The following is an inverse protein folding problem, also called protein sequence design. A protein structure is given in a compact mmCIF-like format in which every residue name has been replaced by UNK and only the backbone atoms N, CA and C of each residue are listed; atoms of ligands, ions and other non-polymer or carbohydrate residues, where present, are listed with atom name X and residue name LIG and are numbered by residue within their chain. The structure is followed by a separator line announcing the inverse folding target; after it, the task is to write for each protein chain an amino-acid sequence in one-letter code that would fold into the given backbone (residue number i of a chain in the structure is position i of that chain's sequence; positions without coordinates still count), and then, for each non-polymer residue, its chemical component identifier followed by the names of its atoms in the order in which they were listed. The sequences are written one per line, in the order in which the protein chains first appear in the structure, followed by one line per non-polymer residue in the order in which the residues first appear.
data_IF_223225515518
#
_entry.id   IF_223225515518
#
_cell.length_a   1.000
_cell.length_b   1.000
_cell.length_c   1.000
_cell.angle_alpha   90.00
_cell.angle_beta   90.00
_cell.angle_gamma   90.00
#
_symmetry.space_group_name_H-M   'P 1'
#
loop_
_entity.id
_entity.type
_entity.pdbx_description
1 polymer ?
#
# COMPACT_ATOMS: atom_id res chain seq x y z
N UNK A 1 -17.74 42.52 -18.06
CA UNK A 1 -17.61 42.81 -16.21
C UNK A 1 -18.52 41.78 -15.67
N UNK A 2 -18.09 41.02 -14.54
CA UNK A 2 -16.54 41.80 -13.73
C UNK A 2 -16.47 39.85 -12.96
N UNK A 3 -15.15 39.94 -13.27
CA UNK A 3 -14.33 38.40 -12.63
C UNK A 3 -14.94 38.58 -11.45
N UNK A 4 -14.79 37.29 -10.88
CA UNK A 4 -14.19 36.84 -9.52
C UNK A 4 -13.15 35.64 -9.72
N UNK A 5 -12.16 35.92 -10.23
CA UNK A 5 -11.31 34.98 -10.01
C UNK A 5 -10.95 34.66 -8.02
N UNK A 6 -10.90 33.27 -7.81
CA UNK A 6 -10.98 32.87 -6.46
C UNK A 6 -9.49 33.23 -6.42
N UNK A 7 -8.87 33.67 -5.21
CA UNK A 7 -6.90 33.96 -5.44
C UNK A 7 -6.59 32.43 -5.24
N UNK A 8 -5.40 32.62 -6.05
CA UNK A 8 -4.15 31.23 -5.41
C UNK A 8 -3.71 31.61 -4.17
N UNK A 9 -3.26 30.85 -3.84
CA UNK A 9 -2.02 31.14 -2.40
C UNK A 9 -2.75 30.83 -1.12
N UNK A 10 -3.63 29.58 -0.74
CA UNK A 10 -3.60 29.60 0.57
C UNK A 10 -1.42 28.60 0.86
N UNK A 11 -0.39 29.44 1.29
CA UNK A 11 0.73 29.13 1.50
C UNK A 11 0.50 28.02 2.53
N UNK A 12 1.06 26.71 2.31
CA UNK A 12 1.31 25.23 2.96
C UNK A 12 2.14 26.17 4.03
N UNK A 13 1.41 26.19 5.31
CA UNK A 13 2.80 26.78 6.31
C UNK A 13 4.07 26.14 6.34
N UNK A 14 5.13 26.25 5.96
CA UNK A 14 6.30 25.20 5.62
C UNK A 14 6.94 25.41 7.12
N UNK A 15 6.03 25.20 8.43
CA UNK A 15 7.05 24.81 9.20
C UNK A 15 7.04 23.63 10.12
N UNK A 16 5.83 22.53 9.13
CA UNK A 16 5.96 21.10 9.84
C UNK A 16 7.56 20.73 9.65
N UNK A 17 7.54 20.62 11.50
CA UNK A 17 9.04 19.87 11.86
C UNK A 17 8.81 18.33 11.33
N UNK A 18 9.98 18.04 10.50
CA UNK A 18 10.27 16.63 9.96
C UNK A 18 9.97 15.64 10.94
N UNK A 19 8.39 14.96 10.91
CA UNK A 19 7.96 14.35 12.44
C UNK A 19 7.28 13.69 11.66
N UNK A 20 6.91 12.53 12.08
CA UNK A 20 5.97 11.45 11.42
C UNK A 20 4.97 11.76 11.67
N UNK A 21 3.98 11.21 10.80
CA UNK A 21 1.67 11.19 10.96
C UNK A 21 1.94 11.76 12.84
N UNK A 22 0.91 12.61 12.30
CA UNK A 22 0.54 13.14 13.77
C UNK A 22 -1.14 11.62 13.71
N UNK A 23 -0.62 11.14 14.87
CA UNK A 23 -1.74 9.56 14.82
C UNK A 23 -1.89 9.93 16.65
N UNK A 24 -3.05 9.98 17.39
CA UNK A 24 -3.74 10.14 18.36
C UNK A 24 -4.79 8.47 18.80
N UNK A 25 -3.43 7.44 18.74
CA UNK A 25 -4.00 6.28 18.89
C UNK A 25 -4.93 5.65 20.43
N UNK A 26 -5.98 4.94 19.78
CA UNK A 26 -6.66 4.83 21.43
C UNK A 26 -5.96 3.92 22.15
N UNK A 27 -4.90 3.56 21.62
CA UNK A 27 -3.92 2.68 22.53
C UNK A 27 -2.46 1.93 22.32
N UNK A 28 -1.51 1.94 22.98
CA UNK A 28 -0.06 1.96 22.91
C UNK A 28 0.04 0.49 23.65
N UNK A 29 0.63 -0.19 23.29
CA UNK A 29 1.39 -1.30 23.18
C UNK A 29 2.68 -1.62 23.13
N UNK A 30 3.49 -2.05 24.12
CA UNK A 30 4.97 -2.40 23.75
C UNK A 30 5.36 -3.70 24.14
N UNK A 31 5.97 -4.28 23.48
CA UNK A 31 6.29 -5.94 24.21
C UNK A 31 7.94 -5.85 24.81
N UNK A 32 7.62 -6.90 26.00
CA UNK A 32 9.22 -6.76 26.72
C UNK A 32 10.42 -7.20 25.86
N UNK A 33 10.09 -8.14 24.76
CA UNK A 33 11.13 -8.44 23.76
C UNK A 33 11.70 -7.31 23.11
N UNK A 34 10.51 -6.35 22.30
CA UNK A 34 11.02 -4.72 21.88
C UNK A 34 12.02 -4.12 23.08
N UNK A 35 11.77 -3.89 24.37
CA UNK A 35 12.38 -3.27 25.14
C UNK A 35 13.44 -3.92 25.85
N UNK A 36 14.10 -5.24 25.34
CA UNK A 36 15.37 -6.18 25.91
C UNK A 36 16.07 -5.90 24.75
N UNK A 37 16.24 -5.85 23.49
CA UNK A 37 17.21 -5.64 22.96
C UNK A 37 17.26 -3.96 22.50
N UNK A 38 18.71 -3.54 22.79
CA UNK A 38 18.87 -1.92 22.78
C UNK A 38 18.39 -0.89 21.45
N UNK A 39 18.67 -1.53 20.63
CA UNK A 39 18.19 -0.81 19.28
C UNK A 39 16.56 -1.09 18.41
N UNK A 40 16.21 -2.11 19.19
CA UNK A 40 14.98 -2.16 19.43
C UNK A 40 13.96 -1.05 20.14
N UNK A 41 14.67 -1.21 21.66
CA UNK A 41 14.32 0.08 22.33
C UNK A 41 14.41 1.48 22.34
N UNK A 42 15.94 1.90 21.64
CA UNK A 42 15.95 2.70 20.66
C UNK A 42 15.11 3.04 19.67
N UNK A 43 14.28 2.79 19.16
CA UNK A 43 13.83 2.62 17.85
C UNK A 43 12.15 3.05 18.86
N UNK A 44 11.58 1.89 19.21
CA UNK A 44 10.39 2.43 19.85
C UNK A 44 10.06 3.32 20.95
N UNK A 45 11.40 3.97 21.56
CA UNK A 45 10.95 5.05 22.33
C UNK A 45 11.04 6.43 21.52
N UNK A 46 12.03 6.07 20.42
CA UNK A 46 11.75 7.58 19.25
C UNK A 46 10.26 7.54 18.91
N UNK A 47 10.13 6.29 18.64
CA UNK A 47 8.46 6.31 17.57
C UNK A 47 7.40 7.37 18.56
N UNK A 48 7.57 6.42 20.23
CA UNK A 48 6.59 6.71 20.91
C UNK A 48 6.47 8.43 21.63
N UNK A 49 8.08 8.72 21.73
CA UNK A 49 8.51 10.24 21.89
C UNK A 49 7.26 11.23 20.46
N UNK A 50 7.67 10.85 19.12
CA UNK A 50 7.49 11.73 18.34
C UNK A 50 5.80 11.47 18.40
N UNK A 51 4.84 10.32 18.86
CA UNK A 51 4.07 10.31 18.84
C UNK A 51 3.27 11.37 20.68
N UNK A 52 4.04 11.57 21.79
CA UNK A 52 3.86 11.82 22.70
C UNK A 52 3.35 10.61 23.68
N UNK A 53 3.61 9.74 23.05
CA UNK A 53 2.89 8.42 24.26
C UNK A 53 3.31 7.27 24.60
N UNK A 54 4.71 8.33 25.38
CA UNK A 54 5.78 6.97 26.11
C UNK A 54 4.82 7.44 27.76
N UNK A 55 4.15 7.93 28.41
CA UNK A 55 3.51 7.65 29.64
C UNK A 55 2.68 6.72 29.56
N UNK A 56 1.53 6.40 28.35
CA UNK A 56 0.70 5.86 28.02
C UNK A 56 1.00 4.61 27.52
N UNK A 57 1.93 4.06 26.91
CA UNK A 57 2.67 3.00 26.63
C UNK A 57 2.51 1.80 27.36
N UNK A 58 1.95 0.49 27.35
CA UNK A 58 0.83 -0.18 28.06
C UNK A 58 2.54 -1.90 27.87
N UNK A 59 3.24 -2.05 28.35
CA UNK A 59 4.15 -3.35 28.69
C UNK A 59 2.75 -4.54 28.24
N UNK A 60 3.66 -5.60 27.72
CA UNK A 60 2.98 -7.07 27.73
C UNK A 60 4.16 -8.09 27.11
N UNK A 61 3.29 -8.75 27.51
CA UNK A 61 3.94 -9.96 27.10
C UNK A 61 3.09 -11.34 26.39
N UNK A 62 3.28 -12.40 25.10
CA UNK A 62 2.74 -13.49 24.61
C UNK A 62 1.51 -14.00 25.37
N UNK A 63 1.20 -13.86 26.85
CA UNK A 63 0.39 -14.12 27.29
C UNK A 63 -1.02 -13.27 27.51
N UNK A 64 -0.30 -11.86 27.49
CA UNK A 64 -1.52 -11.12 27.67
C UNK A 64 -2.38 -10.61 26.25
N UNK A 65 -2.09 -11.42 25.08
CA UNK A 65 -2.53 -11.65 23.75
C UNK A 65 -3.84 -11.29 23.40
N UNK A 66 -4.38 -12.17 24.31
CA UNK A 66 -5.95 -12.63 24.45
C UNK A 66 -6.38 -11.66 24.89
N UNK A 67 -6.12 -11.40 25.93
CA UNK A 67 -6.88 -9.88 26.90
C UNK A 67 -6.59 -8.44 25.84
N UNK A 68 -5.74 -8.25 25.27
CA UNK A 68 -5.61 -7.05 24.23
C UNK A 68 -6.60 -7.45 23.46
N UNK A 69 -6.97 -8.66 22.54
CA UNK A 69 -7.75 -8.21 21.55
C UNK A 69 -9.08 -8.44 22.47
N UNK A 70 -9.98 -8.63 23.55
CA UNK A 70 -10.80 -8.62 24.06
C UNK A 70 -11.11 -6.94 24.59
N UNK A 71 -9.97 -6.66 25.06
CA UNK A 71 -10.30 -5.31 25.43
C UNK A 71 -10.50 -4.11 24.68
N UNK A 72 -10.24 -4.58 23.80
CA UNK A 72 -9.97 -3.79 22.07
C UNK A 72 -10.76 -4.26 20.84
N UNK A 73 -11.86 -4.90 21.40
CA UNK A 73 -12.83 -5.79 20.55
C UNK A 73 -12.51 -6.29 18.80
N UNK A 74 -10.54 -6.95 18.98
CA UNK A 74 -9.79 -6.79 17.74
C UNK A 74 -10.58 -8.01 17.32
N UNK A 75 -11.41 -8.88 17.73
CA UNK A 75 -12.22 -9.97 16.82
C UNK A 75 -12.32 -9.47 15.49
N UNK A 76 -13.07 -7.94 14.95
CA UNK A 76 -13.49 -7.26 14.20
C UNK A 76 -12.19 -6.36 13.22
N UNK A 77 -10.92 -6.60 13.76
CA UNK A 77 -9.69 -5.62 13.73
C UNK A 77 -9.68 -6.22 11.44
N UNK A 78 -10.19 -6.93 10.91
CA UNK A 78 -9.78 -6.70 9.84
C UNK A 78 -11.36 -6.99 8.66
N UNK A 79 -12.44 -6.32 9.29
CA UNK A 79 -13.47 -5.55 8.96
C UNK A 79 -12.95 -4.64 8.26
N UNK A 80 -13.67 -4.17 6.95
CA UNK A 80 -13.69 -3.43 5.74
C UNK A 80 -14.26 -2.03 6.41
N UNK A 81 -12.81 -0.73 6.81
CA UNK A 81 -13.20 0.92 7.34
C UNK A 81 -14.29 1.16 7.47
N UNK A 82 -15.08 1.13 6.02
CA UNK A 82 -16.35 2.01 5.53
C UNK A 82 -17.46 1.37 6.67
N UNK A 83 -17.22 0.17 6.95
CA UNK A 83 -18.06 -0.48 8.13
C UNK A 83 -17.98 0.23 9.22
N UNK A 84 -16.87 0.75 9.99
CA UNK A 84 -17.35 1.17 10.84
C UNK A 84 -18.01 2.52 10.80
N UNK A 85 -18.17 2.98 12.41
CA UNK A 85 -19.03 4.54 12.35
C UNK A 85 -18.02 5.99 11.60
N UNK A 86 -17.04 6.00 11.63
CA UNK A 86 -16.07 6.83 11.40
C UNK A 86 -14.17 6.16 10.88
N UNK A 87 -13.62 6.82 10.28
CA UNK A 87 -12.21 6.80 10.94
C UNK A 87 -11.62 7.13 11.87
N UNK A 88 -10.77 6.41 11.97
CA UNK A 88 -10.01 6.51 13.76
C UNK A 88 -9.00 6.30 13.53
N UNK A 89 -7.90 6.74 14.37
CA UNK A 89 -6.18 5.75 14.42
C UNK A 89 -6.26 4.64 15.15
N UNK A 90 -5.75 3.39 14.30
CA UNK A 90 -5.08 2.78 15.03
C UNK A 90 -4.81 2.41 16.42
N UNK A 91 -5.28 1.68 17.43
CA UNK A 91 -4.29 0.83 17.93
C UNK A 91 -2.40 0.76 17.68
N UNK A 92 -1.50 0.65 18.40
CA UNK A 92 -0.20 0.32 18.09
C UNK A 92 0.13 -0.64 19.20
N UNK A 93 0.98 -1.16 18.54
CA UNK A 93 1.63 -2.51 18.98
C UNK A 93 3.13 -2.50 18.42
N UNK A 94 3.78 -2.07 19.60
CA UNK A 94 5.51 -2.38 19.06
C UNK A 94 5.88 -3.41 19.42
N UNK A 95 6.48 -4.64 19.08
CA UNK A 95 6.72 -5.73 19.13
C UNK A 95 8.31 -5.75 18.10
N UNK A 96 8.69 -7.75 17.86
CA UNK A 96 9.52 -7.76 17.37
C UNK A 96 9.49 -8.87 16.08
N UNK A 97 10.17 -9.43 14.79
CA UNK A 97 10.07 -10.27 14.30
C UNK A 97 10.87 -11.59 14.91
N UNK A 98 10.33 -12.53 14.86
CA UNK A 98 10.80 -13.68 15.64
C UNK A 98 11.30 -14.70 14.05
N UNK A 99 11.96 -15.16 14.10
CA UNK A 99 12.99 -15.79 13.30
C UNK A 99 13.07 -17.88 13.79
N UNK A 100 12.34 -17.77 14.75
CA UNK A 100 12.03 -19.44 15.45
C UNK A 100 10.89 -20.20 14.46
N UNK A 101 10.60 -21.20 14.74
CA UNK A 101 9.67 -21.86 14.37
C UNK A 101 7.86 -21.54 14.44
N UNK A 102 7.18 -21.03 13.54
CA UNK A 102 6.14 -20.06 14.01
C UNK A 102 4.99 -21.23 14.21
N UNK A 103 4.58 -20.55 15.23
CA UNK A 103 3.66 -21.94 16.05
C UNK A 103 2.84 -21.95 15.53
N UNK A 104 1.70 -23.25 15.84
CA UNK A 104 0.78 -23.43 15.92
C UNK A 104 -0.73 -22.30 17.07
N UNK A 105 -0.57 -21.15 16.23
CA UNK A 105 -1.74 -20.42 16.78
C UNK A 105 -3.02 -21.09 17.59
N UNK A 106 -3.61 -22.22 17.37
CA UNK A 106 -4.42 -22.22 18.07
C UNK A 106 -5.04 -22.70 19.25
N UNK A 107 -3.86 -22.91 20.42
CA UNK A 107 -4.07 -22.81 21.14
C UNK A 107 -4.22 -21.09 21.99
N UNK A 108 -3.43 -20.42 21.44
CA UNK A 108 -3.80 -19.00 21.65
C UNK A 108 -4.87 -18.36 21.12
N UNK A 109 -5.67 -18.96 19.99
CA UNK A 109 -7.20 -18.48 19.16
C UNK A 109 -8.10 -19.68 19.85
N UNK A 110 -7.75 -20.14 20.79
CA UNK A 110 -9.18 -20.51 21.54
C UNK A 110 -8.98 -20.18 22.96
N UNK A 111 -8.07 -19.31 23.46
CA UNK A 111 -8.06 -18.24 24.20
C UNK A 111 -9.02 -16.91 23.99
N UNK A 112 -8.84 -16.47 22.75
CA UNK A 112 -8.93 -15.41 21.90
C UNK A 112 -10.58 -15.44 21.84
N UNK A 113 -11.30 -13.87 21.58
CA UNK A 113 -12.66 -13.77 21.38
C UNK A 113 -12.90 -14.77 19.95
N UNK A 114 -14.36 -15.34 19.96
CA UNK A 114 -14.28 -16.06 18.50
C UNK A 114 -14.98 -14.88 17.25
N UNK A 115 -14.18 -15.41 16.58
CA UNK A 115 -14.13 -14.44 15.00
C UNK A 115 -12.71 -13.47 15.03
N UNK A 116 -11.94 -13.87 16.20
CA UNK A 116 -10.63 -13.57 16.10
C UNK A 116 -9.78 -14.23 14.53
N UNK A 117 -8.98 -13.13 13.76
CA UNK A 117 -8.42 -13.44 12.63
C UNK A 117 -7.15 -14.27 12.98
N UNK A 118 -7.06 -15.55 12.76
CA UNK A 118 -5.74 -15.75 12.88
C UNK A 118 -4.18 -15.39 12.19
N UNK A 119 -4.40 -14.42 11.71
CA UNK A 119 -3.10 -13.90 10.75
C UNK A 119 -3.08 -12.82 12.20
N UNK A 120 -3.85 -11.65 12.56
CA UNK A 120 -3.85 -10.71 13.58
C UNK A 120 -2.63 -11.58 14.85
N UNK A 121 -3.53 -12.78 15.60
CA UNK A 121 -2.51 -13.70 16.52
C UNK A 121 -1.23 -13.55 15.81
N UNK A 122 -0.70 -14.33 15.17
CA UNK A 122 0.78 -14.29 14.06
C UNK A 122 1.22 -13.10 13.98
N UNK A 123 0.72 -11.69 14.48
CA UNK A 123 1.31 -10.94 13.56
C UNK A 123 1.68 -9.90 14.86
N UNK A 124 0.85 -9.93 16.22
CA UNK A 124 1.41 -9.70 17.34
C UNK A 124 2.27 -10.80 18.39
N UNK A 125 2.35 -11.95 17.83
CA UNK A 125 3.60 -12.87 18.45
C UNK A 125 4.80 -12.37 17.41
N UNK A 126 4.91 -11.78 16.52
CA UNK A 126 5.99 -11.39 15.96
C UNK A 126 6.38 -12.57 14.81
N UNK A 127 5.70 -13.12 14.03
CA UNK A 127 5.88 -14.05 13.24
C UNK A 127 5.05 -13.21 11.51
N UNK A 128 6.02 -12.00 11.34
CA UNK A 128 6.28 -11.13 10.31
C UNK A 128 7.09 -11.56 9.42
N UNK A 129 7.92 -10.00 8.59
CA UNK A 129 9.01 -10.55 8.03
C UNK A 129 8.80 -11.17 6.60
N UNK A 130 9.91 -11.70 6.09
CA UNK A 130 9.79 -12.13 4.71
C UNK A 130 8.58 -13.31 4.40
N UNK A 131 8.20 -12.49 3.32
CA UNK A 131 6.97 -12.99 2.59
C UNK A 131 7.14 -13.52 1.15
N UNK A 132 6.36 -14.61 0.68
CA UNK A 132 6.35 -14.36 -1.41
C UNK A 132 4.86 -14.53 -1.42
N UNK A 133 4.98 -12.76 -2.65
CA UNK A 133 3.94 -12.94 -3.00
C UNK A 133 3.74 -14.05 -4.20
N UNK A 134 3.06 -14.99 -4.22
CA UNK A 134 2.59 -15.74 -5.57
C UNK A 134 1.80 -15.34 -5.93
N UNK A 135 1.76 -15.81 -7.64
CA UNK A 135 0.55 -15.92 -8.33
C UNK A 135 0.01 -17.29 -8.31
N UNK A 136 -1.56 -17.35 -7.75
CA UNK A 136 -1.65 -18.63 -7.60
C UNK A 136 -2.61 -19.27 -9.50
N UNK A 137 -1.82 -20.13 -9.85
CA UNK A 137 -2.14 -20.48 -11.42
C UNK A 137 -4.05 -20.08 -11.08
N UNK A 138 -4.63 -20.72 -9.92
CA UNK A 138 -6.08 -20.59 -10.04
C UNK A 138 -6.85 -19.29 -10.06
N UNK A 139 -6.07 -18.34 -9.89
CA UNK A 139 -6.47 -16.97 -9.77
C UNK A 139 -6.77 -16.57 -10.93
N UNK A 140 -8.13 -15.72 -11.68
CA UNK A 140 -8.48 -15.42 -12.65
C UNK A 140 -8.03 -13.68 -12.80
N UNK A 141 -6.54 -13.67 -12.89
CA UNK A 141 -5.85 -12.20 -12.76
C UNK A 141 -4.29 -12.36 -12.87
N UNK A 142 -3.82 -11.61 -13.68
CA UNK A 142 -2.32 -11.64 -14.22
C UNK A 142 -1.50 -10.52 -12.89
N UNK A 143 -0.31 -11.41 -12.37
CA UNK A 143 0.42 -10.77 -11.51
C UNK A 143 1.58 -11.08 -11.94
N UNK A 144 2.62 -10.60 -10.50
CA UNK A 144 3.97 -10.73 -10.54
C UNK A 144 4.04 -11.34 -9.55
N UNK A 145 5.08 -12.65 -9.58
CA UNK A 145 5.62 -13.84 -8.14
C UNK A 145 6.24 -12.12 -7.52
N UNK A 146 6.69 -12.23 -6.58
CA UNK A 146 8.26 -12.17 -5.41
C UNK A 146 8.82 -12.10 -4.22
N UNK A 147 9.20 -12.52 -3.74
CA UNK A 147 9.89 -12.26 -2.30
C UNK A 147 8.94 -10.49 -2.44
N UNK A 148 8.94 -10.10 -1.05
CA UNK A 148 8.50 -8.87 -0.69
C UNK A 148 8.54 -9.15 1.36
N UNK A 149 8.53 -8.21 1.72
CA UNK A 149 9.28 -8.02 3.34
C UNK A 149 7.81 -7.07 4.20
N UNK A 150 7.50 -7.87 4.89
CA UNK A 150 6.17 -7.06 5.87
C UNK A 150 6.66 -6.75 7.39
N UNK A 151 7.27 -5.42 7.80
CA UNK A 151 7.17 -5.41 9.19
C UNK A 151 6.23 -4.28 9.72
N UNK A 152 5.13 -4.04 9.11
CA UNK A 152 3.93 -3.48 9.59
C UNK A 152 2.56 -4.38 9.26
N UNK A 153 1.71 -4.60 9.90
CA UNK A 153 0.77 -5.10 9.77
C UNK A 153 -0.22 -3.95 10.08
N UNK A 154 -1.39 -3.47 9.80
CA UNK A 154 -2.47 -2.41 9.58
C UNK A 154 -1.84 -1.05 9.32
N UNK A 155 -2.01 -0.12 9.05
CA UNK A 155 -2.68 1.46 8.41
C UNK A 155 -3.06 2.27 9.20
N UNK A 156 -2.49 3.72 9.02
CA UNK A 156 -3.44 4.87 10.06
C UNK A 156 -4.00 4.96 8.82
N UNK A 157 -4.15 5.08 7.52
CA UNK A 157 -4.97 5.61 6.77
C UNK A 157 -6.75 4.69 6.47
N UNK A 158 -7.55 5.19 6.68
CA UNK A 158 -9.27 4.69 6.95
C UNK A 158 -9.67 4.31 5.69
N UNK A 159 -9.00 3.61 4.28
CA UNK A 159 -9.36 3.52 3.21
C UNK A 159 -10.79 2.95 3.70
N UNK A 160 -11.88 3.33 2.76
CA UNK A 160 -12.79 2.36 3.06
C UNK A 160 -13.06 0.82 3.18
N UNK A 161 -12.41 0.74 1.68
CA UNK A 161 -12.85 -0.46 1.23
C UNK A 161 -11.36 -1.18 1.73
N UNK A 162 -10.21 -1.01 3.24
CA UNK A 162 -9.39 -1.88 3.12
C UNK A 162 -9.58 -2.50 4.89
N UNK A 163 -8.91 -3.65 4.90
CA UNK A 163 -8.95 -4.16 6.32
C UNK A 163 -7.82 -3.78 7.12
N UNK A 164 -7.20 -2.87 7.17
CA UNK A 164 -6.18 -2.72 7.90
C UNK A 164 -6.32 -2.25 9.37
N UNK A 165 -7.16 -1.15 9.63
CA UNK A 165 -6.96 0.37 10.07
C UNK A 165 -7.57 0.30 11.75
N UNK A 166 -7.87 -0.96 12.56
CA UNK A 166 -8.45 -0.95 13.98
C UNK A 166 -6.59 -1.19 14.91
N UNK A 167 -5.88 -1.95 14.38
CA UNK A 167 -4.29 -2.08 14.88
C UNK A 167 -3.28 -1.86 13.87
N UNK A 168 -2.42 -1.59 14.31
CA UNK A 168 -1.39 -1.55 13.60
C UNK A 168 0.51 -2.22 14.28
N UNK A 169 0.59 -3.29 14.09
CA UNK A 169 1.67 -3.98 14.60
C UNK A 169 2.87 -3.73 13.86
N UNK A 170 3.58 -3.54 14.53
CA UNK A 170 5.19 -2.51 13.89
C UNK A 170 5.89 -3.43 14.76
N UNK A 171 6.98 -3.86 13.96
CA UNK A 171 8.37 -4.75 14.60
C UNK A 171 9.41 -3.47 14.48
N UNK A 172 9.68 -3.37 15.18
CA UNK A 172 10.78 -2.53 15.45
C UNK A 172 12.92 -3.16 15.84
N UNK A 173 12.92 -4.21 15.43
CA UNK A 173 14.08 -5.21 15.47
C UNK A 173 14.13 -5.33 13.83
N UNK A 174 14.35 -3.62 13.03
CA UNK A 174 14.89 -3.93 11.40
C UNK A 174 16.10 -4.00 11.29
N UNK A 175 17.17 -3.85 12.13
CA UNK A 175 18.55 -4.38 11.83
C UNK A 175 18.70 -5.79 12.28
N UNK A 176 18.52 -6.22 12.74
CA UNK A 176 18.44 -8.25 12.97
C UNK A 176 17.25 -9.01 11.72
N UNK A 177 16.70 -8.06 11.07
CA UNK A 177 15.39 -8.63 10.20
C UNK A 177 16.57 -8.32 8.64
N UNK A 178 17.03 -7.15 8.74
CA UNK A 178 18.00 -6.72 7.26
C UNK A 178 19.64 -7.91 7.69
N UNK A 179 19.96 -7.85 8.79
CA UNK A 179 20.98 -8.84 8.44
C UNK A 179 20.67 -10.65 8.55
N UNK A 180 19.14 -11.50 9.23
CA UNK A 180 18.90 -12.22 9.35
C UNK A 180 18.12 -13.21 7.71
N UNK A 181 17.25 -11.86 7.03
CA UNK A 181 16.56 -12.13 5.74
C UNK A 181 16.39 -11.17 4.92
N UNK A 182 16.63 -9.70 4.89
CA UNK A 182 16.29 -8.99 3.66
C UNK A 182 17.97 -9.03 2.59
N UNK A 183 19.11 -8.71 3.55
CA UNK A 183 20.47 -9.41 3.38
C UNK A 183 20.74 -10.76 2.20
N UNK A 184 20.63 -12.11 3.08
CA UNK A 184 20.40 -13.37 2.10
C UNK A 184 19.76 -13.17 1.36
N UNK A 185 18.08 -13.04 1.16
CA UNK A 185 17.33 -12.76 0.16
C UNK A 185 17.79 -11.66 -1.09
N UNK A 186 17.92 -10.85 -1.05
CA UNK A 186 18.96 -9.99 -1.77
C UNK A 186 20.05 -10.50 -2.76
N UNK A 187 20.57 -11.06 -1.53
CA UNK A 187 21.95 -11.83 -2.78
C UNK A 187 21.49 -13.29 -3.26
N UNK A 188 20.91 -14.00 -2.47
CA UNK A 188 20.19 -15.20 -3.09
C UNK A 188 19.51 -15.23 -3.88
N UNK A 189 18.86 -14.12 -4.70
CA UNK A 189 17.83 -13.92 -5.60
C UNK A 189 18.07 -13.02 -6.79
N UNK A 190 19.79 -13.43 -7.83
CA UNK A 190 19.92 -12.69 -8.63
C UNK A 190 18.98 -11.89 -9.82
N UNK A 191 17.91 -13.14 -9.99
CA UNK A 191 17.21 -12.63 -11.12
C UNK A 191 15.73 -11.92 -10.70
N UNK A 192 15.61 -11.41 -9.16
CA UNK A 192 14.93 -10.25 -8.40
C UNK A 192 15.90 -8.94 -8.02
N UNK A 193 15.62 -8.13 -8.64
CA UNK A 193 16.47 -6.66 -8.61
C UNK A 193 15.48 -5.58 -8.23
N UNK A 194 14.07 -5.66 -7.47
CA UNK A 194 12.84 -4.95 -6.58
C UNK A 194 12.57 -5.76 -5.72
N UNK A 195 12.51 -5.10 -4.70
CA UNK A 195 11.90 -5.30 -3.35
C UNK A 195 11.02 -4.53 -2.77
N UNK A 196 9.39 -5.30 -2.85
CA UNK A 196 8.58 -4.71 -2.77
C UNK A 196 8.50 -4.56 -0.75
N UNK A 197 8.27 -3.68 0.01
CA UNK A 197 8.07 -3.69 1.65
C UNK A 197 6.70 -3.55 2.03
N UNK A 198 6.42 -3.63 3.07
CA UNK A 198 5.06 -3.45 3.61
C UNK A 198 4.18 -2.94 2.65
N UNK A 199 3.44 -4.16 2.22
CA UNK A 199 2.43 -3.72 0.98
C UNK A 199 0.90 -4.90 1.71
N UNK A 200 0.86 -5.60 2.62
CA UNK A 200 -0.20 -5.90 3.16
C UNK A 200 -0.59 -5.67 4.29
N UNK A 201 -1.37 -4.82 4.37
CA UNK A 201 -2.24 -3.55 4.83
C UNK A 201 -1.81 -2.70 5.60
N UNK A 202 -0.72 -2.50 4.90
CA UNK A 202 0.38 -1.01 5.88
C UNK A 202 0.74 -0.10 4.67
N UNK A 203 1.20 0.71 5.25
CA UNK A 203 1.86 2.14 4.34
C UNK A 203 3.13 2.72 5.53
N UNK A 204 4.47 2.42 5.12
CA UNK A 204 5.46 2.74 5.70
C UNK A 204 5.63 4.30 5.89
N UNK A 205 5.32 5.05 5.17
CA UNK A 205 5.24 6.39 4.93
C UNK A 205 4.57 7.03 6.44
N UNK A 206 3.46 6.42 6.68
CA UNK A 206 3.07 6.51 8.04
C UNK A 206 3.79 6.72 9.20
N UNK A 207 4.50 5.76 8.87
CA UNK A 207 5.32 6.12 11.07
C UNK A 207 6.61 6.23 10.40
N UNK A 208 7.42 6.78 9.36
CA UNK A 208 8.82 7.67 8.67
C UNK A 208 8.47 9.00 9.14
N UNK A 209 9.81 9.78 9.86
CA UNK A 209 11.50 9.21 9.67
C UNK A 209 11.68 8.33 11.09
N UNK A 210 10.57 8.60 11.76
CA UNK A 210 10.70 7.90 13.34
C UNK A 210 11.06 6.27 12.99
N UNK A 211 10.68 5.61 12.22
CA UNK A 211 10.40 4.25 12.14
C UNK A 211 11.82 3.95 11.35
N UNK A 212 12.94 4.27 10.84
CA UNK A 212 13.63 4.34 10.21
C UNK A 212 14.02 3.46 9.09
N UNK A 213 12.82 2.43 8.74
CA UNK A 213 13.15 1.28 7.92
C UNK A 213 14.03 2.23 6.58
N UNK A 214 12.88 3.23 5.78
CA UNK A 214 13.25 3.88 4.56
C UNK A 214 14.79 4.20 4.34
N UNK A 215 15.02 4.77 5.38
CA UNK A 215 16.88 5.25 5.39
C UNK A 215 17.87 3.93 5.26
N UNK A 216 17.47 3.28 6.40
CA UNK A 216 17.64 1.63 6.52
C UNK A 216 18.21 0.78 5.12
N UNK A 217 17.04 0.92 4.24
CA UNK A 217 16.63 0.12 3.00
C UNK A 217 17.30 0.88 1.91
N UNK A 218 17.37 2.14 1.69
CA UNK A 218 17.65 2.87 0.88
C UNK A 218 19.64 2.73 0.77
N UNK A 219 19.48 3.43 1.65
CA UNK A 219 21.48 3.04 2.18
C UNK A 219 21.78 1.86 1.81
N UNK A 220 21.17 1.28 2.26
CA UNK A 220 21.24 -0.68 1.70
C UNK A 220 21.42 -0.88 0.06
N UNK A 221 20.02 -0.56 -0.07
CA UNK A 221 20.35 -0.75 -2.14
C UNK A 221 20.86 0.12 -2.68
N UNK A 222 21.35 1.27 -2.31
CA UNK A 222 22.12 2.07 -2.92
C UNK A 222 23.72 1.89 -2.78
N UNK A 223 24.09 0.85 -1.82
CA UNK A 223 25.24 0.20 -1.72
C UNK A 223 25.35 -0.89 -2.62
N UNK A 224 24.36 -1.23 -3.65
CA UNK A 224 24.43 -2.52 -4.53
C UNK A 224 24.17 -1.63 -5.86
N UNK A 225 24.58 -2.77 -6.46
CA UNK A 225 24.37 -2.86 -8.19
C UNK A 225 23.56 -2.58 -8.90
N UNK A 226 22.86 -3.52 -7.92
CA UNK A 226 21.27 -3.75 -9.15
C UNK A 226 19.93 -3.78 -8.57
N UNK A 227 20.13 -3.83 -6.90
CA UNK A 227 19.16 -4.04 -5.76
C UNK A 227 18.19 -2.42 -6.13
N UNK A 228 17.20 -2.43 -5.78
CA UNK A 228 15.80 -1.20 -5.40
C UNK A 228 15.39 -1.78 -4.58
N UNK A 229 15.22 -0.74 -3.32
CA UNK A 229 14.39 -0.41 -2.16
C UNK A 229 12.75 0.22 -3.03
N UNK A 230 11.61 -0.86 -2.90
CA UNK A 230 10.57 -0.57 -3.56
C UNK A 230 9.16 -0.11 -1.80
N UNK A 231 9.04 1.40 -2.14
CA UNK A 231 8.08 1.83 -1.15
C UNK A 231 6.47 1.94 -2.06
N UNK A 232 5.17 1.37 -1.84
CA UNK A 232 4.05 1.35 -1.95
C UNK A 232 3.42 2.45 -1.03
N UNK A 233 2.81 3.49 -1.57
CA UNK A 233 2.27 4.52 -0.65
C UNK A 233 1.01 5.03 -1.26
N UNK A 234 0.35 5.96 0.11
CA UNK A 234 -0.73 7.18 -0.26
C UNK A 234 -0.47 8.28 0.31
N UNK A 235 0.75 8.09 1.43
CA UNK A 235 0.85 9.71 1.94
C UNK A 235 1.80 10.70 1.17
N UNK A 236 1.54 11.74 1.50
CA UNK A 236 2.16 12.97 1.09
C UNK A 236 3.55 13.09 2.24
N UNK A 237 3.85 12.40 2.99
CA UNK A 237 4.58 12.21 3.98
C UNK A 237 6.18 11.85 3.05
N UNK A 238 6.81 12.88 2.88
CA UNK A 238 8.16 12.94 1.43
C UNK A 238 9.06 13.55 2.34
N UNK A 239 8.86 14.26 3.03
CA UNK A 239 9.91 15.79 3.03
C UNK A 239 11.31 15.58 3.39
N UNK A 240 11.27 14.66 4.57
CA UNK A 240 12.67 13.53 4.72
C UNK A 240 12.87 12.82 3.96
N UNK A 241 12.58 12.19 3.26
CA UNK A 241 13.09 11.36 1.75
C UNK A 241 14.34 12.44 1.26
N UNK A 242 13.85 13.70 0.99
CA UNK A 242 15.03 14.83 0.80
C UNK A 242 16.72 14.52 0.84
N UNK A 243 16.57 14.43 2.08
CA UNK A 243 18.32 13.93 2.98
C UNK A 243 18.17 12.62 3.15
N UNK A 244 18.19 12.06 2.37
CA UNK A 244 18.38 10.80 2.32
C UNK A 244 19.02 10.25 1.00
N UNK A 245 20.45 9.18 1.21
CA UNK A 245 21.63 9.30 -0.08
C UNK A 245 20.94 7.92 -0.61
N UNK A 246 19.57 7.97 -1.23
CA UNK A 246 19.66 6.83 -2.41
C UNK A 246 19.85 6.57 -3.59
N UNK A 247 20.54 7.22 -4.27
CA UNK A 247 21.51 7.01 -5.61
C UNK A 247 20.78 6.96 -6.81
N UNK A 248 19.22 6.84 -6.43
CA UNK A 248 18.42 5.94 -7.51
C UNK A 248 18.09 4.67 -7.42
N UNK A 249 18.44 4.32 -6.63
CA UNK A 249 18.37 2.90 -5.78
C UNK A 249 16.56 2.55 -5.05
N UNK A 250 16.13 3.79 -4.87
CA UNK A 250 14.77 3.70 -4.20
C UNK A 250 13.93 4.09 -5.25
N UNK A 251 12.70 3.29 -5.25
CA UNK A 251 11.82 3.46 -6.51
C UNK A 251 10.46 3.98 -5.32
N UNK A 252 9.83 5.22 -5.26
CA UNK A 252 8.47 5.19 -4.71
C UNK A 252 7.27 5.33 -5.89
N UNK A 253 6.23 4.38 -5.47
CA UNK A 253 5.42 3.91 -5.77
C UNK A 253 4.15 4.35 -5.20
N UNK A 254 3.37 5.62 -6.01
CA UNK A 254 2.10 5.83 -5.24
C UNK A 254 0.91 5.10 -5.84
N UNK A 255 -0.41 4.92 -5.19
CA UNK A 255 -1.48 4.45 -5.04
C UNK A 255 -2.36 6.20 -5.39
N UNK A 256 -2.60 6.08 -6.59
CA UNK A 256 -3.69 7.57 -6.95
C UNK A 256 -4.92 7.17 -7.40
N UNK A 257 -5.90 7.61 -6.22
CA UNK A 257 -7.39 8.17 -6.85
C UNK A 257 -7.58 9.18 -7.26
N UNK A 258 -8.87 9.20 -7.86
CA UNK A 258 -9.47 10.65 -8.34
C UNK A 258 -10.27 11.55 -7.17
N UNK A 259 -10.00 12.83 -7.31
CA UNK A 259 -10.40 13.59 -5.48
C UNK A 259 -11.72 13.48 -5.34
N UNK A 260 -12.74 12.97 -5.91
CA UNK A 260 -14.10 12.89 -4.60
C UNK A 260 -13.69 11.23 -3.89
N UNK A 261 -12.52 10.23 -4.44
CA UNK A 261 -12.41 8.92 -3.81
C UNK A 261 -11.25 9.16 -2.79
N UNK A 262 -10.60 10.14 -2.96
CA UNK A 262 -9.50 10.46 -2.26
C UNK A 262 -9.84 11.14 -0.67
N UNK A 263 -11.64 12.08 -0.82
CA UNK A 263 -11.79 12.74 -0.46
C UNK A 263 -12.93 12.08 0.83
N UNK A 264 -13.12 11.37 0.27
CA UNK A 264 -14.70 10.58 0.70
C UNK A 264 -14.64 9.30 0.97
N UNK A 265 -13.49 8.69 0.43
CA UNK A 265 -13.34 6.79 0.46
C UNK A 265 -12.19 6.93 1.11
N UNK A 266 -10.98 7.48 0.75
CA UNK A 266 -9.80 7.00 1.88
C UNK A 266 -9.21 8.03 2.93
N UNK A 267 -10.03 8.16 4.01
CA UNK A 267 -9.82 9.18 5.08
C UNK A 267 -8.79 9.05 5.83
N UNK A 268 -8.12 10.36 5.92
CA UNK A 268 -6.76 10.04 6.60
C UNK A 268 -5.34 9.68 5.81
N UNK A 269 -5.75 9.10 5.01
CA UNK A 269 -4.74 9.49 3.42
C UNK A 269 -4.48 10.82 2.70
N UNK A 270 -3.15 10.65 1.97
CA UNK A 270 -2.97 12.28 0.96
C UNK A 270 -4.53 12.51 0.05
N UNK A 271 -5.01 13.96 -0.17
CA UNK A 271 -5.50 13.81 -1.47
C UNK A 271 -4.85 13.34 -2.71
N UNK A 272 -5.97 13.74 -3.87
CA UNK A 272 -5.32 13.57 -5.12
C UNK A 272 -3.94 14.35 -5.48
N UNK A 273 -4.20 15.65 -5.34
CA UNK A 273 -3.12 16.66 -5.02
C UNK A 273 -1.48 16.99 -4.07
N UNK A 274 -2.10 16.49 -3.05
CA UNK A 274 -1.11 16.02 -1.98
C UNK A 274 -0.26 14.75 -2.75
N UNK A 275 -0.74 13.78 -3.20
CA UNK A 275 -0.05 12.64 -3.63
C UNK A 275 0.98 12.98 -4.59
N UNK A 276 0.21 13.89 -5.50
CA UNK A 276 0.67 14.36 -6.94
C UNK A 276 1.64 15.33 -6.80
N UNK A 277 1.60 16.11 -5.81
CA UNK A 277 2.96 17.06 -5.07
C UNK A 277 3.80 16.21 -4.45
N UNK A 278 3.38 15.24 -3.70
CA UNK A 278 4.69 14.38 -3.02
C UNK A 278 4.72 13.78 -3.82
N UNK A 279 4.81 13.29 -5.16
CA UNK A 279 5.52 12.21 -6.60
C UNK A 279 6.58 12.96 -6.96
N UNK A 280 5.93 14.78 -7.13
CA UNK A 280 6.36 15.58 -7.80
C UNK A 280 8.27 16.27 -6.99
N UNK A 281 7.79 16.31 -5.80
CA UNK A 281 8.91 16.59 -4.74
C UNK A 281 9.51 15.49 -4.51
N UNK A 282 9.35 14.19 -4.91
CA UNK A 282 10.41 13.31 -5.27
C UNK A 282 10.91 12.97 -6.26
N UNK A 283 10.29 13.22 -7.40
CA UNK A 283 11.33 13.51 -8.54
C UNK A 283 11.92 14.55 -8.71
N UNK A 284 11.87 15.71 -8.36
CA UNK A 284 12.60 16.64 -8.22
C UNK A 284 13.95 16.28 -7.28
N UNK A 285 13.80 15.71 -6.49
CA UNK A 285 15.25 15.16 -5.38
C UNK A 285 15.35 13.30 -6.40
N UNK A 286 15.12 13.37 -7.55
CA UNK A 286 15.65 12.11 -8.22
C UNK A 286 15.32 11.14 -8.32
N UNK A 287 14.42 10.66 -7.05
CA UNK A 287 13.50 9.08 -7.02
C UNK A 287 12.79 8.99 -8.11
N UNK A 288 13.07 7.73 -8.62
CA UNK A 288 12.08 7.01 -9.66
C UNK A 288 10.61 7.48 -9.22
N UNK A 289 9.93 7.63 -9.93
CA UNK A 289 8.59 7.96 -9.30
C UNK A 289 7.90 6.69 -10.06
N UNK A 290 6.46 6.13 -9.75
CA UNK A 290 5.74 5.20 -10.03
C UNK A 290 3.89 5.46 -9.74
N UNK A 291 3.13 4.80 -10.97
CA UNK A 291 1.70 5.07 -10.29
C UNK A 291 0.86 4.42 -10.58
N UNK A 292 0.29 3.77 -9.43
CA UNK A 292 -0.98 2.59 -10.16
C UNK A 292 -2.01 3.59 -9.87
N UNK A 293 -3.13 3.73 -10.67
CA UNK A 293 -4.33 4.54 -10.26
C UNK A 293 -5.41 2.98 -9.98
N UNK A 294 -5.28 2.72 -8.17
CA UNK A 294 -5.31 1.79 -7.68
C UNK A 294 -5.79 2.29 -6.46
N UNK A 295 -7.38 2.05 -6.19
CA UNK A 295 -8.93 1.43 -7.18
C UNK A 295 -8.64 3.27 -7.89
N UNK A 296 -9.30 2.58 -9.00
CA UNK A 296 -10.68 3.34 -9.66
C UNK A 296 -12.03 3.36 -9.56
N UNK A 297 -12.09 3.92 -8.90
CA UNK A 297 -13.90 3.60 -8.07
C UNK A 297 -14.59 4.84 -9.45
N UNK A 298 -15.42 4.19 -9.97
CA UNK A 298 -16.56 5.23 -11.16
C UNK A 298 -17.42 5.86 -10.22
N UNK A 299 -17.24 6.93 -10.02
CA UNK A 299 -18.18 7.85 -9.09
C UNK A 299 -19.01 8.76 -10.38
N UNK A 300 -19.62 9.60 -9.77
CA UNK A 300 -20.24 10.49 -10.29
C UNK A 300 -19.30 11.82 -11.19
N UNK A 301 -19.42 11.79 -12.48
CA UNK A 301 -18.30 12.79 -12.86
C UNK A 301 -17.37 11.78 -13.06
N UNK A 302 -16.20 10.76 -12.92
CA UNK A 302 -15.53 9.92 -12.74
C UNK A 302 -14.70 10.28 -13.95
N UNK A 303 -14.88 10.65 -15.42
CA UNK A 303 -14.46 10.52 -16.30
C UNK A 303 -13.53 12.10 -16.10
N UNK A 304 -14.65 13.43 -16.21
CA UNK A 304 -13.38 14.64 -16.02
C UNK A 304 -12.57 14.59 -15.23
N UNK A 305 -12.96 14.15 -13.49
CA UNK A 305 -11.96 14.00 -12.66
C UNK A 305 -10.04 12.92 -13.07
N UNK A 306 -11.13 12.08 -13.59
CA UNK A 306 -9.95 11.02 -14.46
C UNK A 306 -9.01 11.62 -15.41
N UNK A 307 -9.43 12.82 -16.49
CA UNK A 307 -9.01 13.45 -17.37
C UNK A 307 -8.06 14.84 -16.79
N UNK A 308 -8.77 15.57 -15.43
CA UNK A 308 -8.29 16.22 -14.29
C UNK A 308 -7.00 15.51 -13.99
N UNK A 309 -7.10 14.63 -13.28
CA UNK A 309 -6.16 13.68 -12.80
C UNK A 309 -4.87 13.08 -13.25
N UNK A 310 -5.09 12.86 -14.39
CA UNK A 310 -3.97 12.38 -15.22
C UNK A 310 -3.11 13.73 -15.87
N UNK A 311 -3.63 14.49 -16.46
CA UNK A 311 -3.30 16.01 -16.95
C UNK A 311 -2.55 16.48 -15.92
N UNK A 312 -2.73 17.04 -14.19
CA UNK A 312 -2.14 17.01 -13.16
C UNK A 312 -1.00 16.17 -12.82
N UNK A 313 -1.27 14.47 -12.89
CA UNK A 313 0.04 14.27 -12.78
C UNK A 313 1.36 13.84 -13.71
N UNK A 314 0.64 13.94 -14.69
CA UNK A 314 1.87 13.80 -16.30
C UNK A 314 2.55 15.63 -16.06
N UNK A 315 1.91 16.37 -16.33
CA UNK A 315 2.28 17.30 -15.72
C UNK A 315 3.18 17.68 -14.71
N UNK A 316 3.23 17.28 -13.41
CA UNK A 316 3.99 17.51 -12.14
C UNK A 316 5.28 16.31 -11.68
N UNK A 317 5.00 15.20 -12.59
CA UNK A 317 5.86 13.99 -11.87
C UNK A 317 6.57 13.19 -12.75
N UNK A 318 5.76 12.68 -14.35
CA UNK A 318 6.15 11.49 -15.34
C UNK A 318 6.53 11.00 -14.67
N UNK A 319 5.95 9.96 -14.44
CA UNK A 319 6.16 8.22 -13.58
C UNK A 319 6.68 7.20 -14.32
N UNK A 320 7.65 6.87 -14.33
CA UNK A 320 8.26 5.20 -14.94
C UNK A 320 7.27 4.70 -15.55
N UNK A 321 5.88 4.30 -15.22
CA UNK A 321 4.78 3.47 -15.67
C UNK A 321 3.36 3.85 -14.99
N UNK A 322 2.63 3.46 -15.50
CA UNK A 322 1.45 3.78 -14.95
C UNK A 322 0.26 2.21 -14.68
N UNK A 323 -0.04 1.84 -13.38
CA UNK A 323 -0.54 0.68 -13.79
C UNK A 323 -2.23 1.38 -13.47
N UNK A 324 -3.09 0.30 -14.35
CA UNK A 324 -4.81 0.28 -14.25
C UNK A 324 -5.02 -0.57 -13.44
N UNK A 325 -5.93 -0.58 -12.32
CA UNK A 325 -6.49 -0.82 -11.67
C UNK A 325 -8.14 -0.66 -11.23
N UNK A 326 -9.17 -1.37 -11.15
CA UNK A 326 -10.50 -1.04 -11.08
C UNK A 326 -10.94 -1.48 -9.86
N UNK A 327 -11.83 -1.12 -8.38
CA UNK A 327 -12.12 -1.36 -6.99
C UNK A 327 -11.89 -2.77 -7.57
N UNK A 328 -11.58 -3.96 -7.11
CA UNK A 328 -11.03 -4.90 -7.08
C UNK A 328 -11.26 -5.89 -5.91
N UNK A 329 -11.56 -7.47 -5.81
CA UNK A 329 -11.28 -8.41 -4.57
C UNK A 329 -12.22 -8.26 -3.58
N UNK A 330 -13.59 -7.66 -3.74
CA UNK A 330 -14.56 -7.45 -3.16
C UNK A 330 -16.15 -8.09 -3.91
N UNK A 331 -16.92 -8.22 -3.64
CA UNK A 331 -18.18 -8.68 -4.21
C UNK A 331 -19.00 -7.08 -4.03
N UNK A 332 -20.03 -7.53 -4.74
CA UNK A 332 -20.81 -6.40 -4.51
C UNK A 332 -21.12 -5.66 -3.16
N UNK A 333 -22.02 -6.65 -2.34
CA UNK A 333 -22.29 -7.09 -1.10
C UNK A 333 -21.14 -6.01 -0.41
N UNK A 334 -19.95 -6.46 -0.04
CA UNK A 334 -18.99 -5.68 0.75
C UNK A 334 -18.68 -4.17 -0.52
N UNK A 335 -19.16 -4.02 -1.46
CA UNK A 335 -18.89 -2.63 -1.85
C UNK A 335 -19.65 -1.67 -1.39
N UNK A 336 -21.15 -2.10 -1.21
CA UNK A 336 -22.43 -1.31 -0.67
C UNK A 336 -21.68 -1.14 0.95
N UNK A 337 -21.36 -2.50 1.56
CA UNK A 337 -21.04 -2.80 3.09
C UNK A 337 -20.02 -1.09 3.44
N UNK A 338 -19.43 -0.55 2.57
CA UNK A 338 -18.34 0.25 3.05
C UNK A 338 -17.90 2.03 2.13
N UNK A 339 -18.53 1.58 1.15
CA UNK A 339 -18.68 2.89 0.24
C UNK A 339 -20.39 3.32 0.32
N UNK A 340 -20.76 4.83 0.40
CA UNK A 340 -21.53 5.33 -0.16
C UNK A 340 -21.97 4.92 -1.51
N UNK A 341 -23.25 4.38 -2.28
CA UNK A 341 -23.13 4.57 -3.35
C UNK A 341 -24.31 5.25 -3.80
N UNK A 342 -24.26 6.55 -3.15
CA UNK A 342 -25.02 7.54 -3.52
C UNK A 342 -23.46 8.74 -4.69
N UNK A 343 -22.02 8.39 -4.12
CA UNK A 343 -21.13 8.85 -4.95
C UNK A 343 -20.92 8.02 -5.74
N UNK A 344 -21.86 6.97 -6.61
CA UNK A 344 -20.90 6.13 -7.17
C UNK A 344 -21.54 6.45 -9.02
N UNK A 345 -21.56 5.97 -10.04
CA UNK A 345 -22.27 6.54 -10.98
C UNK A 345 -23.17 5.10 -11.55
N UNK A 346 -24.35 6.08 -11.45
CA UNK A 346 -25.34 5.30 -11.83
C UNK A 346 -25.49 3.86 -12.93
N UNK A 347 -24.72 4.40 -13.80
CA UNK A 347 -24.73 3.27 -14.83
C UNK A 347 -24.02 1.97 -14.15
N UNK A 348 -22.69 2.41 -13.64
CA UNK A 348 -21.61 1.31 -12.61
C UNK A 348 -22.88 0.62 -12.02
N UNK A 349 -23.44 1.01 -10.94
CA UNK A 349 -24.49 0.49 -10.12
C UNK A 349 -25.28 -0.50 -10.81
N UNK A 350 -26.01 0.13 -11.39
CA UNK A 350 -26.99 -0.80 -12.39
C UNK A 350 -26.07 -2.28 -12.92
N UNK A 351 -25.60 -2.18 -13.85
CA UNK A 351 -24.52 -3.25 -13.95
C UNK A 351 -23.96 -3.81 -13.46
N UNK A 352 -23.53 -3.21 -12.30
CA UNK A 352 -22.83 -4.37 -10.79
C UNK A 352 -24.01 -5.27 -10.26
N UNK A 353 -25.32 -4.55 -10.38
CA UNK A 353 -26.39 -5.80 -9.59
C UNK A 353 -26.98 -6.55 -10.68
N UNK A 354 -26.84 -6.50 -11.75
CA UNK A 354 -27.43 -7.08 -12.94
C UNK A 354 -26.07 -8.13 -13.52
N UNK A 355 -24.78 -7.67 -13.14
CA UNK A 355 -23.95 -8.91 -13.45
C UNK A 355 -23.19 -9.40 -11.79
N UNK A 356 -24.40 -9.15 -11.00
CA UNK A 356 -23.83 -10.00 -9.13
C UNK A 356 -23.54 -11.27 -9.62
N UNK A 357 -24.55 -12.04 -9.46
CA UNK A 357 -24.31 -13.36 -9.98
C UNK A 357 -23.44 -13.76 -10.86
N UNK A 358 -23.01 -13.60 -11.69
CA UNK A 358 -21.75 -13.72 -12.43
C UNK A 358 -19.95 -13.70 -12.11
N UNK A 359 -20.16 -12.13 -11.37
CA UNK A 359 -19.20 -12.36 -10.42
C UNK A 359 -18.99 -12.03 -9.34
N UNK A 360 -19.59 -13.37 -8.61
CA UNK A 360 -19.20 -13.60 -7.43
C UNK A 360 -18.47 -14.84 -7.56
N UNK A 361 -17.49 -14.01 -6.48
CA UNK A 361 -15.99 -15.07 -6.33
C UNK A 361 -15.10 -14.60 -7.60
N UNK A 362 -15.22 -13.60 -9.04
CA UNK A 362 -14.65 -13.35 -9.40
C UNK A 362 -13.43 -12.17 -8.90
N UNK A 363 -12.16 -12.14 -8.71
CA UNK A 363 -11.42 -11.38 -7.87
C UNK A 363 -11.12 -10.21 -8.67
N UNK A 364 -11.21 -9.47 -9.95
CA UNK A 364 -11.46 -8.45 -11.18
C UNK A 364 -12.64 -7.99 -10.41
N UNK A 365 -13.44 -8.21 -9.91
CA UNK A 365 -14.62 -7.79 -9.53
C UNK A 365 -14.89 -6.58 -8.20
N UNK A 366 -16.04 -5.91 -7.90
CA UNK A 366 -16.99 -6.56 -8.65
C UNK A 366 -17.65 -5.71 -9.54
N UNK A 367 -17.21 -4.86 -10.41
CA UNK A 367 -17.11 -4.00 -11.60
C UNK A 367 -16.88 -5.24 -13.03
N UNK A 368 -17.86 -5.64 -13.84
CA UNK A 368 -17.85 -6.07 -14.59
C UNK A 368 -16.98 -5.77 -15.89
N UNK A 369 -16.59 -6.89 -16.55
CA UNK A 369 -15.34 -7.19 -17.20
C UNK A 369 -15.87 -5.61 -18.38
N UNK A 370 -16.61 -5.75 -19.28
CA UNK A 370 -17.02 -4.77 -20.29
C UNK A 370 -16.83 -3.38 -19.75
N UNK A 371 -17.70 -2.99 -18.43
CA UNK A 371 -17.53 -1.47 -17.79
C UNK A 371 -15.73 -1.32 -17.62
N UNK A 372 -15.25 -2.50 -16.87
CA UNK A 372 -13.63 -2.67 -16.25
C UNK A 372 -12.88 -1.54 -18.12
N UNK A 373 -13.05 -2.74 -18.85
CA UNK A 373 -12.89 -2.65 -20.08
C UNK A 373 -13.05 -0.97 -21.07
N UNK A 374 -14.27 -0.70 -20.75
CA UNK A 374 -14.61 1.44 -21.01
C UNK A 374 -13.54 2.48 -19.86
N UNK A 375 -13.85 1.67 -18.74
CA UNK A 375 -12.92 2.79 -17.67
C UNK A 375 -11.66 2.66 -18.52
N UNK A 376 -10.69 1.39 -18.52
CA UNK A 376 -9.22 1.26 -18.97
C UNK A 376 -8.99 1.89 -20.44
N UNK A 377 -10.06 1.74 -21.28
CA UNK A 377 -10.18 2.53 -22.23
C UNK A 377 -10.13 4.30 -22.47
N UNK A 378 -10.84 4.89 -21.37
CA UNK A 378 -10.85 5.92 -21.06
C UNK A 378 -9.80 6.86 -20.67
N UNK A 379 -9.18 5.67 -19.68
CA UNK A 379 -8.08 6.26 -19.35
C UNK A 379 -6.85 6.27 -20.23
N UNK A 380 -6.53 4.68 -20.68
CA UNK A 380 -5.39 4.75 -21.42
C UNK A 380 -5.60 6.15 -22.53
N UNK A 381 -6.36 6.66 -23.10
CA UNK A 381 -6.64 7.65 -24.02
C UNK A 381 -6.35 8.76 -23.35
N UNK A 382 -6.22 9.00 -21.84
CA UNK A 382 -6.41 10.62 -21.43
C UNK A 382 -4.78 10.17 -21.28
N UNK A 383 -4.13 9.20 -20.74
CA UNK A 383 -2.92 8.91 -20.68
C UNK A 383 -1.83 9.59 -22.59
N UNK A 384 -2.59 8.74 -23.25
CA UNK A 384 -1.57 8.85 -24.64
C UNK A 384 -2.18 10.14 -25.46
N UNK A 385 -3.03 10.90 -24.83
CA UNK A 385 -3.11 12.64 -25.29
C UNK A 385 -1.98 13.02 -24.80
N UNK A 386 -1.17 12.86 -23.87
CA UNK A 386 -0.53 13.71 -22.68
C UNK A 386 1.17 12.66 -23.13
N UNK A 387 0.99 11.84 -22.72
CA UNK A 387 2.25 10.98 -22.84
C UNK A 387 2.15 9.75 -23.83
N UNK A 388 2.72 9.76 -25.04
CA UNK A 388 2.97 8.71 -26.03
C UNK A 388 3.57 7.49 -25.39
N UNK A 389 4.72 7.86 -24.59
CA UNK A 389 5.64 6.67 -24.21
C UNK A 389 5.83 6.11 -23.08
N UNK A 390 5.16 6.92 -21.97
CA UNK A 390 4.96 6.47 -20.86
C UNK A 390 4.04 5.10 -20.68
N UNK A 391 5.01 3.85 -20.25
CA UNK A 391 4.09 2.23 -19.84
C UNK A 391 3.12 2.81 -19.61
N UNK A 392 2.17 1.65 -19.99
CA UNK A 392 0.65 1.33 -19.06
C UNK A 392 0.09 0.01 -19.28
N UNK A 393 -0.10 -0.35 -17.91
CA UNK A 393 -0.34 -2.24 -18.25
C UNK A 393 -1.53 -2.04 -17.19
N UNK A 394 -1.76 -3.22 -17.02
CA UNK A 394 -3.18 -3.70 -16.27
C UNK A 394 -2.63 -4.33 -14.67
N UNK A 395 -2.98 -3.74 -13.52
CA UNK A 395 -2.89 -4.25 -12.52
C UNK A 395 -3.83 -5.50 -12.03
N UNK A 396 -3.48 -6.56 -11.89
CA UNK A 396 -4.30 -7.50 -11.21
C UNK A 396 -5.84 -7.65 -12.35
N UNK A 397 -5.61 -7.96 -13.10
CA UNK A 397 -6.37 -8.21 -14.08
C UNK A 397 -6.53 -9.22 -14.75
N UNK A 398 -7.76 -9.37 -15.69
CA UNK A 398 -8.06 -10.88 -15.90
C UNK A 398 -7.20 -11.09 -17.31
N UNK A 399 -6.71 -12.08 -17.54
CA UNK A 399 -6.50 -12.85 -19.31
C UNK A 399 -7.22 -12.13 -20.13
N UNK A 400 -8.02 -12.00 -20.11
CA UNK A 400 -9.04 -11.49 -21.13
C UNK A 400 -9.02 -10.46 -21.28
N UNK A 401 -9.03 -9.32 -20.39
CA UNK A 401 -8.17 -7.75 -20.62
C UNK A 401 -7.14 -7.54 -21.22
N UNK A 402 -6.37 -8.64 -20.37
CA UNK A 402 -5.03 -8.75 -21.07
C UNK A 402 -4.19 -8.83 -22.67
N UNK A 403 -5.53 -9.86 -23.45
CA UNK A 403 -5.51 -10.15 -24.32
C UNK A 403 -6.00 -9.23 -24.68
N UNK A 404 -7.05 -8.39 -24.91
CA UNK A 404 -7.79 -7.36 -25.17
C UNK A 404 -6.88 -6.13 -25.75
N UNK A 405 -6.76 -5.69 -24.55
CA UNK A 405 -5.53 -4.73 -24.72
C UNK A 405 -4.19 -4.66 -24.89
N UNK A 406 -3.71 -5.90 -25.16
CA UNK A 406 -2.33 -6.44 -25.61
C UNK A 406 -1.62 -5.21 -26.72
N UNK A 407 -2.36 -4.92 -27.48
CA UNK A 407 -2.28 -4.32 -29.28
C UNK A 407 -2.22 -2.75 -28.60
N UNK A 408 -2.93 -2.25 -27.56
CA UNK A 408 -3.02 -0.79 -27.01
C UNK A 408 -1.93 -0.39 -26.31
N UNK A 409 -1.49 -1.61 -25.52
CA UNK A 409 -0.61 -1.04 -24.39
C UNK A 409 0.57 -1.75 -24.43
N UNK A 410 1.15 -2.53 -25.99
CA UNK A 410 2.43 -2.73 -26.65
C UNK A 410 2.50 -4.11 -24.99
N UNK A 411 2.37 -4.56 -24.55
CA UNK A 411 2.80 -5.60 -23.54
C UNK A 411 1.47 -6.38 -23.48
N UNK A 412 2.65 -7.90 -22.97
CA UNK A 412 1.23 -9.02 -22.31
C UNK A 412 1.58 -9.47 -21.48
N UNK A 413 1.09 -10.14 -20.60
CA UNK A 413 1.48 -10.76 -19.53
C UNK A 413 2.41 -11.62 -19.02
N UNK A 414 3.05 -11.74 -20.38
CA UNK A 414 4.61 -12.15 -20.27
C UNK A 414 5.63 -11.14 -19.95
N UNK A 415 5.69 -10.00 -20.08
CA UNK A 415 6.76 -9.07 -20.75
C UNK A 415 6.20 -7.56 -20.39
N UNK A 416 5.03 -7.54 -19.53
CA UNK A 416 4.94 -5.96 -19.08
C UNK A 416 5.80 -5.72 -18.36
N UNK A 417 5.97 -4.25 -17.74
CA UNK A 417 6.78 -3.48 -16.53
C UNK A 417 5.60 -3.27 -15.60
N UNK A 418 5.70 -4.34 -14.78
CA UNK A 418 4.81 -4.26 -13.08
C UNK A 418 5.40 -3.07 -12.58
N UNK A 419 4.70 -1.97 -11.87
CA UNK A 419 4.92 -1.31 -11.14
C UNK A 419 5.68 -1.52 -9.73
N UNK A 420 5.49 -2.64 -9.29
CA UNK A 420 5.43 -3.50 -8.37
C UNK A 420 6.70 -4.84 -8.70
N UNK A 421 6.70 -4.99 -10.04
CA UNK A 421 7.51 -6.40 -10.27
C UNK A 421 8.93 -6.72 -10.17
N UNK A 422 9.12 -7.82 -9.73
CA UNK A 422 10.45 -7.85 -9.09
C UNK A 422 11.77 -7.60 -10.12
N UNK A 423 11.39 -7.65 -11.49
CA UNK A 423 12.38 -7.61 -13.07
C UNK A 423 12.42 -5.85 -13.22
N UNK A 424 11.66 -5.22 -12.65
CA UNK A 424 11.04 -4.13 -13.06
C UNK A 424 11.76 -2.99 -12.42
N UNK A 425 12.81 -2.84 -13.09
CA UNK A 425 14.26 -1.47 -12.24
C UNK A 425 13.60 -0.52 -12.93
N UNK A 426 14.56 0.46 -12.66
CA UNK A 426 14.06 2.56 -13.29
C UNK A 426 14.29 2.32 -14.58
N UNK A 427 13.19 2.87 -15.51
CA UNK A 427 13.42 2.98 -17.16
C UNK A 427 13.29 1.82 -18.03
N UNK A 428 13.23 0.67 -17.43
CA UNK A 428 12.52 -0.69 -17.61
C UNK A 428 11.29 -0.45 -18.92
N UNK A 429 11.21 -1.03 -20.07
CA UNK A 429 10.24 -0.68 -20.86
C UNK A 429 9.54 -2.20 -21.13
N UNK A 430 10.43 -2.99 -20.98
CA UNK A 430 9.77 -4.78 -20.84
C UNK A 430 10.56 -5.40 -19.72
N UNK A 431 10.20 -6.54 -19.47
CA UNK A 431 10.84 -7.59 -19.19
C UNK A 431 11.19 -8.88 -19.70
N UNK A 432 12.36 -9.22 -20.07
CA UNK A 432 12.53 -10.58 -21.17
C UNK A 432 12.13 -11.68 -20.70
N UNK A 433 11.87 -12.54 -19.33
CA UNK A 433 11.30 -13.73 -19.21
C UNK A 433 10.88 -13.13 -17.72
N UNK A 434 9.82 -14.41 -17.47
CA UNK A 434 9.10 -14.13 -15.90
C UNK A 434 10.43 -15.18 -15.16
N UNK A 435 9.73 -14.78 -13.99
CA UNK A 435 11.11 -15.51 -12.68
C UNK A 435 9.79 -15.53 -11.59
N UNK A 436 9.75 -16.25 -10.86
CA UNK A 436 9.38 -16.96 -9.80
C UNK A 436 10.14 -17.66 -8.78
N UNK A 437 10.04 -17.35 -7.24
CA UNK A 437 10.80 -17.49 -6.47
C UNK A 437 10.54 -18.49 -5.79
N UNK A 438 11.62 -19.64 -5.42
CA UNK A 438 11.53 -20.69 -4.40
C UNK A 438 10.39 -20.42 -3.31
N UNK A 439 10.09 -21.65 -2.64
CA UNK A 439 9.22 -21.56 -1.41
C UNK A 439 9.87 -20.77 -0.57
N UNK A 440 9.07 -20.11 0.41
CA UNK A 440 9.95 -19.99 1.79
C UNK A 440 9.45 -21.46 2.44
N UNK A 441 10.91 -22.15 2.86
CA UNK A 441 10.93 -22.87 4.07
C UNK A 441 10.48 -22.32 5.55
#
# INVERSE_FOLDING_TARGET
MGERYLPATALVDATQEETMYRLTPPAVYVSEQAMADARSAARARRMLAALGCEERAIPFTDADIPEMIRARAWETARRRQGTHAGHHDPALVFTTIRFDDRPDPKRLLEECPPGTPPSLVHQLLGYGGRTVHRENPKHDRVCRCRYQFETLFGCPHGCCYCTGGQVSVIYVNLEELIERQIAPTLAGNPRQNVFMFNSALSDTLCFEPEYGLTQLMAELCAATEDRYYLIHTKSANVDFLREIDHRGHTILLWSLTSPTVSRLVEPGSGTTEERIEAMGRCADAGYPVRVKFKPIVPVCGWRDEAEAMVDALLTRARPDNIGLCTIAWMSLADLRDCIDFSLMDPEFVCAMEDAEARMRGVHTGPIPPELRARVYQFYLDAIRARDREVPVFLCTESPELWQEFAPRLGMRPGDYVCACGPQTTPGARRIAELWEPESVA
#
